data_IF_105359815503
#
_entry.id   IF_105359815503
#
_cell.length_a   1.000
_cell.length_b   1.000
_cell.length_c   1.000
_cell.angle_alpha   90.00
_cell.angle_beta   90.00
_cell.angle_gamma   90.00
#
_symmetry.space_group_name_H-M   'P 1'
#
loop_
_entity.id
_entity.type
_entity.pdbx_description
1 polymer ?
#
# COMPACT_ATOMS: atom_id res chain seq x y z
N UNK A 1 23.09 1.93 -20.75
CA UNK A 1 22.35 3.08 -19.85
C UNK A 1 21.60 2.02 -18.62
N UNK A 2 22.36 2.14 -17.87
CA UNK A 2 21.96 1.51 -15.92
C UNK A 2 20.55 1.83 -16.05
N UNK A 3 20.53 3.58 -16.15
CA UNK A 3 19.28 4.14 -15.90
C UNK A 3 17.78 4.16 -16.26
N UNK A 4 17.80 2.75 -17.27
CA UNK A 4 16.45 2.56 -17.80
C UNK A 4 15.57 1.88 -17.25
N UNK A 5 14.78 2.63 -16.46
CA UNK A 5 13.74 1.13 -15.53
C UNK A 5 13.14 0.22 -15.93
N UNK A 6 13.00 0.17 -17.69
CA UNK A 6 12.29 -0.66 -18.30
C UNK A 6 12.97 -2.16 -18.78
N UNK A 7 14.69 -2.05 -18.28
CA UNK A 7 15.50 -2.84 -18.30
C UNK A 7 16.08 -3.66 -16.84
N UNK A 8 15.40 -2.42 -15.80
CA UNK A 8 15.95 -3.09 -14.72
C UNK A 8 14.99 -2.87 -13.90
N UNK A 9 14.61 -4.38 -13.41
CA UNK A 9 13.21 -4.49 -12.56
C UNK A 9 13.32 -3.66 -10.99
N UNK A 10 14.80 -3.77 -10.46
CA UNK A 10 15.17 -3.16 -9.52
C UNK A 10 14.97 -1.66 -9.02
N UNK A 11 15.85 -0.94 -10.40
CA UNK A 11 15.22 0.40 -10.58
C UNK A 11 14.11 0.75 -10.83
N UNK A 12 13.10 0.01 -11.57
CA UNK A 12 12.14 0.20 -12.12
C UNK A 12 11.41 0.32 -10.51
N UNK A 13 11.42 -0.41 -9.56
CA UNK A 13 11.27 -0.50 -8.14
C UNK A 13 11.46 0.53 -7.64
N UNK A 14 12.66 0.92 -7.58
CA UNK A 14 12.97 2.57 -6.61
C UNK A 14 12.14 3.89 -7.36
N UNK A 15 12.49 3.81 -8.67
CA UNK A 15 11.30 5.10 -9.03
C UNK A 15 10.42 4.56 -9.07
N UNK A 16 9.45 3.82 -8.91
CA UNK A 16 8.09 3.58 -8.34
C UNK A 16 7.68 4.37 -6.85
N UNK A 17 8.58 3.95 -6.48
CA UNK A 17 8.30 4.53 -4.81
C UNK A 17 8.67 6.19 -4.81
N UNK A 18 9.38 6.64 -5.61
CA UNK A 18 9.92 8.18 -5.55
C UNK A 18 8.69 9.04 -6.62
N UNK A 19 8.02 8.22 -7.32
CA UNK A 19 7.57 8.57 -8.44
C UNK A 19 5.73 8.27 -8.63
N UNK A 20 5.68 7.37 -7.70
CA UNK A 20 4.21 6.85 -7.61
C UNK A 20 4.07 5.96 -9.08
N UNK A 21 2.43 6.29 -9.04
CA UNK A 21 1.41 5.68 -10.70
C UNK A 21 0.22 5.88 -10.79
N UNK A 22 -0.21 6.16 -11.79
CA UNK A 22 -1.36 6.30 -12.05
C UNK A 22 -2.28 5.01 -12.05
N UNK A 23 -3.35 4.78 -12.16
CA UNK A 23 -4.11 3.68 -12.35
C UNK A 23 -5.37 4.32 -13.29
N UNK A 24 -5.17 3.69 -14.60
CA UNK A 24 -6.17 3.66 -15.88
C UNK A 24 -7.58 3.39 -15.18
N UNK A 25 -8.37 3.11 -15.71
CA UNK A 25 -10.09 3.36 -15.66
C UNK A 25 -9.73 1.84 -16.05
N UNK A 26 -9.48 1.02 -16.73
CA UNK A 26 -9.66 -0.45 -16.67
C UNK A 26 -8.56 -1.14 -15.99
N UNK A 27 -8.45 -0.60 -14.74
CA UNK A 27 -7.98 -1.52 -13.68
C UNK A 27 -8.50 -1.60 -12.72
N UNK A 28 -9.42 -3.04 -12.47
CA UNK A 28 -10.15 -3.52 -11.11
C UNK A 28 -9.44 -4.45 -10.54
N UNK A 29 -8.64 -3.74 -9.44
CA UNK A 29 -7.29 -4.67 -8.82
C UNK A 29 -8.17 -5.40 -8.12
N UNK A 30 -9.49 -5.50 -7.21
CA UNK A 30 -9.97 -6.20 -6.21
C UNK A 30 -10.61 -7.06 -7.34
N UNK A 31 -11.01 -7.11 -7.93
CA UNK A 31 -12.01 -8.43 -8.54
C UNK A 31 -11.04 -9.15 -9.79
N UNK A 32 -10.08 -8.37 -10.18
CA UNK A 32 -9.29 -9.56 -10.29
C UNK A 32 -8.08 -10.20 -9.28
N UNK A 33 -7.88 -10.26 -8.23
CA UNK A 33 -7.87 -10.81 -7.30
C UNK A 33 -6.56 -10.65 -6.27
N UNK A 34 -6.41 -8.76 -6.73
CA UNK A 34 -5.29 -8.21 -6.48
C UNK A 34 -5.63 -7.85 -4.78
N UNK A 35 -4.67 -7.82 -3.86
CA UNK A 35 -4.72 -7.02 -2.42
C UNK A 35 -5.34 -5.81 -2.29
N UNK A 36 -6.45 -5.04 -1.59
CA UNK A 36 -7.07 -4.55 -1.63
C UNK A 36 -6.22 -2.89 -1.51
N UNK A 37 -5.94 -1.84 -2.49
CA UNK A 37 -5.57 -0.41 -1.41
C UNK A 37 -6.01 0.05 -0.43
N UNK A 38 -5.28 -0.22 0.93
CA UNK A 38 -6.07 -0.23 2.27
C UNK A 38 -5.06 1.06 3.25
N UNK A 39 -6.18 1.79 3.76
CA UNK A 39 -5.06 2.31 4.99
C UNK A 39 -5.16 1.82 6.12
N UNK A 40 -4.10 1.17 6.73
CA UNK A 40 -3.93 0.54 8.09
C UNK A 40 -2.66 1.03 8.39
N UNK A 41 -3.16 1.05 10.07
CA UNK A 41 -2.01 1.34 11.46
C UNK A 41 -0.96 0.28 11.24
N UNK A 42 -0.89 -0.99 10.56
CA UNK A 42 -0.09 -2.02 10.33
C UNK A 42 0.73 -1.73 9.26
N UNK A 43 0.38 -0.87 8.07
CA UNK A 43 0.34 -0.59 6.48
C UNK A 43 1.64 0.42 6.59
N UNK A 44 2.81 0.30 5.74
CA UNK A 44 3.49 1.53 4.66
C UNK A 44 2.52 1.87 3.68
N UNK A 45 2.07 2.43 4.34
CA UNK A 45 1.55 3.86 2.95
C UNK A 45 0.36 2.70 2.54
N UNK A 46 -0.62 3.79 1.34
CA UNK A 46 -2.04 3.16 0.47
C UNK A 46 -1.62 2.76 -0.82
N UNK A 47 -0.36 2.17 -1.27
CA UNK A 47 0.15 1.42 -2.62
C UNK A 47 -0.83 0.32 -2.76
N UNK A 48 -0.56 0.37 -3.90
CA UNK A 48 -0.92 -0.76 -4.71
C UNK A 48 0.16 -2.03 -4.90
N UNK A 49 -0.52 -3.29 -4.33
CA UNK A 49 0.73 -4.11 -4.12
C UNK A 49 1.28 -5.02 -5.43
N UNK A 50 2.02 -4.90 -6.02
CA UNK A 50 2.36 -5.46 -7.40
C UNK A 50 3.79 -6.62 -7.27
N UNK A 51 3.84 -7.53 -8.39
CA UNK A 51 4.77 -8.78 -8.44
C UNK A 51 5.61 -7.58 -9.90
N UNK A 52 6.62 -6.69 -9.43
CA UNK A 52 7.65 -6.86 -10.78
C UNK A 52 8.50 -7.92 -11.29
N UNK A 53 8.93 -7.98 -12.74
CA UNK A 53 9.60 -8.34 -13.15
C UNK A 53 10.29 -9.58 -12.46
N UNK A 54 11.18 -10.89 -12.65
CA UNK A 54 12.12 -11.19 -11.74
C UNK A 54 11.11 -11.66 -10.14
N UNK A 55 10.15 -11.30 -9.90
CA UNK A 55 9.75 -11.77 -8.62
C UNK A 55 9.75 -10.51 -7.50
N UNK A 56 9.72 -9.24 -7.69
CA UNK A 56 10.11 -8.05 -7.06
C UNK A 56 8.74 -7.85 -6.70
N UNK A 57 8.53 -7.71 -5.41
CA UNK A 57 7.24 -7.60 -4.55
C UNK A 57 7.54 -6.13 -4.45
N UNK A 58 6.52 -5.71 -4.88
CA UNK A 58 6.40 -4.04 -3.83
C UNK A 58 5.16 -3.45 -3.82
N UNK A 59 4.80 -1.99 -2.98
CA UNK A 59 3.54 -1.54 -2.44
C UNK A 59 4.16 0.30 -3.46
N UNK A 60 3.10 0.40 -4.67
CA UNK A 60 3.75 1.59 -5.29
C UNK A 60 2.58 2.21 -4.71
N UNK A 61 3.17 3.68 -4.59
CA UNK A 61 2.09 4.99 -4.23
C UNK A 61 1.42 5.26 -5.00
N UNK A 62 -0.29 5.18 -5.02
CA UNK A 62 -1.09 5.79 -5.99
C UNK A 62 -2.14 6.58 -5.92
N UNK A 63 -2.49 6.66 -4.31
CA UNK A 63 -3.53 7.35 -3.70
C UNK A 63 -2.84 8.62 -3.17
N UNK A 64 -1.84 8.81 -2.78
CA UNK A 64 -0.62 10.26 -2.57
C UNK A 64 -0.94 11.37 -3.62
N UNK A 65 -0.69 12.61 -3.21
CA UNK A 65 -1.28 13.25 -4.26
C UNK A 65 -0.35 13.44 -5.53
N UNK A 66 1.38 12.89 -4.61
CA UNK A 66 1.88 13.59 -5.59
C UNK A 66 2.16 12.26 -7.34
N UNK A 67 1.38 11.30 -6.81
CA UNK A 67 1.23 9.88 -7.78
C UNK A 67 0.30 10.27 -8.50
N UNK A 68 -0.58 10.87 -8.49
CA UNK A 68 -1.41 12.26 -9.94
C UNK A 68 -0.65 12.78 -10.35
N UNK A 69 0.15 12.89 -10.57
CA UNK A 69 1.35 13.59 -11.69
C UNK A 69 2.82 12.75 -11.90
N UNK A 70 2.02 11.36 -11.65
CA UNK A 70 3.04 10.13 -12.02
C UNK A 70 3.49 9.80 -13.79
N UNK A 71 4.37 9.79 -14.17
CA UNK A 71 4.41 9.32 -15.77
C UNK A 71 4.86 8.02 -15.61
N UNK A 72 4.05 7.32 -14.93
CA UNK A 72 3.84 6.42 -14.70
C UNK A 72 2.59 6.19 -14.63
N UNK A 73 1.96 4.78 -15.38
CA UNK A 73 0.30 4.49 -15.61
C UNK A 73 0.51 3.22 -15.89
N UNK A 74 -0.65 2.61 -14.90
CA UNK A 74 -0.68 0.90 -14.82
C UNK A 74 -2.20 1.00 -15.79
N UNK A 75 -2.03 0.23 -16.77
CA UNK A 75 -3.00 -0.42 -17.86
C UNK A 75 -3.90 -2.09 -17.44
N UNK A 76 -4.35 -2.46 -17.49
CA UNK A 76 -5.08 -3.66 -18.07
C UNK A 76 -5.49 -3.94 -19.57
N UNK A 77 -4.59 -4.79 -19.87
CA UNK A 77 -4.56 -4.99 -21.26
C UNK A 77 -4.41 -6.75 -21.91
N UNK A 78 -5.16 -7.23 -22.46
CA UNK A 78 -4.98 -8.52 -23.00
C UNK A 78 -4.83 -9.63 -21.80
N UNK A 79 -5.94 -8.94 -20.73
CA UNK A 79 -6.01 -10.04 -19.87
C UNK A 79 -5.07 -9.60 -18.58
N UNK A 80 -3.83 -9.14 -18.46
CA UNK A 80 -3.06 -8.47 -17.43
C UNK A 80 -2.52 -6.90 -17.27
N UNK A 81 -1.54 -6.87 -16.20
CA UNK A 81 -1.33 -5.60 -16.20
C UNK A 81 0.24 -4.97 -16.69
N UNK A 82 -0.20 -4.17 -16.96
CA UNK A 82 1.26 -3.58 -17.95
C UNK A 82 1.52 -1.92 -16.94
N UNK A 83 2.87 -1.87 -17.26
CA UNK A 83 2.98 -0.34 -16.73
C UNK A 83 3.98 0.53 -18.15
N UNK A 84 3.18 1.59 -17.91
CA UNK A 84 3.62 2.49 -18.94
C UNK A 84 4.76 3.62 -18.56
N UNK A 85 6.15 4.23 -18.67
CA UNK A 85 6.48 5.55 -18.53
C UNK A 85 6.36 6.49 -19.62
N UNK A 86 5.75 7.35 -19.60
CA UNK A 86 5.26 8.99 -20.71
C UNK A 86 5.11 8.12 -22.00
N UNK A 87 3.85 7.03 -21.75
CA UNK A 87 3.27 6.13 -22.70
C UNK A 87 4.12 4.80 -23.47
N UNK A 88 5.69 4.83 -22.96
CA UNK A 88 6.43 3.66 -23.71
C UNK A 88 6.32 2.28 -22.10
N UNK A 89 5.71 1.53 -23.50
CA UNK A 89 5.87 -0.15 -22.79
C UNK A 89 6.99 0.04 -21.89
N UNK A 90 7.17 -0.31 -20.52
CA UNK A 90 8.09 -0.36 -19.62
C UNK A 90 8.02 -2.32 -18.74
N UNK A 91 7.00 -2.30 -18.13
CA UNK A 91 6.92 -4.13 -18.03
C UNK A 91 5.98 -4.62 -17.82
N UNK A 92 5.92 -5.91 -17.90
CA UNK A 92 4.37 -6.59 -17.61
C UNK A 92 4.65 -6.84 -15.99
N UNK A 93 3.43 -6.77 -14.89
CA UNK A 93 3.34 -6.84 -13.45
C UNK A 93 2.48 -7.75 -13.48
N UNK A 94 1.94 -8.46 -12.08
CA UNK A 94 1.40 -9.39 -11.54
C UNK A 94 0.44 -8.46 -10.71
N UNK A 95 -0.72 -7.73 -10.51
CA UNK A 95 -1.05 -8.17 -9.22
C UNK A 95 -0.79 -9.55 -7.87
N UNK A 96 -0.50 -8.43 -6.88
CA UNK A 96 -0.16 -9.02 -5.61
C UNK A 96 -1.42 -10.13 -4.92
N UNK A 97 -1.39 -11.70 -4.72
CA UNK A 97 -2.64 -11.87 -4.32
C UNK A 97 -2.85 -11.90 -3.34
N UNK A 98 -4.20 -11.72 -3.11
CA UNK A 98 -4.93 -11.27 -1.86
C UNK A 98 -4.73 -12.77 -0.83
N UNK A 99 -4.44 -12.92 0.34
CA UNK A 99 -4.40 -13.76 0.99
C UNK A 99 -5.42 -14.19 1.42
N UNK A 100 -6.16 -15.52 1.21
CA UNK A 100 -7.43 -16.26 1.98
C UNK A 100 -8.03 -15.69 3.43
N UNK A 101 -6.70 -15.37 4.46
CA UNK A 101 -7.38 -14.90 5.59
C UNK A 101 -7.70 -13.69 5.75
N UNK A 102 -7.47 -12.72 5.28
CA UNK A 102 -7.93 -11.44 5.04
C UNK A 102 -9.54 -11.21 5.29
N UNK A 103 -10.29 -12.16 4.32
CA UNK A 103 -11.65 -12.46 4.49
C UNK A 103 -12.18 -13.30 5.45
N UNK A 104 -11.09 -13.64 6.63
CA UNK A 104 -11.76 -14.16 7.69
C UNK A 104 -11.93 -13.29 9.01
N UNK A 105 -12.75 -13.95 9.65
CA UNK A 105 -13.17 -12.67 11.16
C UNK A 105 -12.43 -13.12 12.29
N UNK A 106 -12.20 -12.06 12.86
CA UNK A 106 -11.86 -12.47 14.49
C UNK A 106 -12.92 -13.15 15.26
N UNK A 107 -12.79 -13.57 16.15
CA UNK A 107 -13.89 -14.05 17.58
C UNK A 107 -15.24 -13.15 17.77
N UNK A 108 -14.97 -11.88 17.06
CA UNK A 108 -15.44 -10.81 17.85
C UNK A 108 -16.29 -9.94 16.40
N UNK A 109 -15.89 -10.66 15.39
CA UNK A 109 -16.34 -10.57 13.98
C UNK A 109 -15.64 -9.61 13.63
N UNK A 110 -14.76 -9.13 13.84
CA UNK A 110 -13.79 -7.79 12.95
C UNK A 110 -13.32 -8.97 11.40
N UNK A 111 -13.29 -8.32 10.28
CA UNK A 111 -12.60 -8.40 9.41
C UNK A 111 -10.97 -8.85 9.61
N UNK A 112 -9.97 -9.64 9.18
CA UNK A 112 -8.74 -9.65 9.86
C UNK A 112 -7.66 -8.85 8.77
N UNK A 113 -8.08 -8.05 7.77
CA UNK A 113 -7.98 -7.21 6.38
C UNK A 113 -7.91 -5.77 7.46
N UNK A 114 -8.61 -5.85 8.52
CA UNK A 114 -8.76 -4.66 9.31
C UNK A 114 -7.46 -4.68 10.97
N UNK A 115 -7.29 -6.20 10.62
CA UNK A 115 -6.23 -6.34 11.44
C UNK A 115 -4.85 -6.15 11.69
N UNK A 116 -4.37 -7.08 10.25
CA UNK A 116 -3.21 -7.07 9.93
C UNK A 116 -3.20 -6.80 8.11
N UNK A 117 -2.45 -6.15 7.94
CA UNK A 117 -1.74 -5.87 6.96
C UNK A 117 -0.42 -6.32 5.66
N UNK A 118 -0.99 -7.26 4.86
CA UNK A 118 0.30 -8.28 4.09
C UNK A 118 1.14 -6.72 3.26
N UNK A 119 2.02 -6.91 3.33
CA UNK A 119 2.87 -5.94 2.43
C UNK A 119 4.29 -6.67 1.65
N UNK A 120 3.55 -7.14 0.90
CA UNK A 120 5.28 -7.76 -0.66
C UNK A 120 5.06 -8.58 0.66
N UNK A 121 5.78 -9.19 0.78
CA UNK A 121 6.23 -10.26 1.60
C UNK A 121 6.12 -10.48 3.04
N UNK A 122 5.81 -9.31 3.66
CA UNK A 122 5.59 -8.98 5.36
C UNK A 122 4.42 -8.44 5.96
N UNK A 123 4.10 -9.76 6.96
CA UNK A 123 3.27 -9.24 7.68
C UNK A 123 2.91 -8.35 8.81
N UNK A 124 2.13 -6.66 8.59
CA UNK A 124 2.49 -5.88 9.60
C UNK A 124 0.86 -6.35 10.86
N UNK A 125 1.25 -6.63 11.41
CA UNK A 125 0.14 -6.68 12.95
C UNK A 125 0.63 -5.44 13.68
N UNK A 126 -0.95 -4.04 14.04
CA UNK A 126 -0.42 -3.39 14.83
C UNK A 126 -1.53 -3.37 16.23
N UNK A 127 -1.69 -3.59 16.80
CA UNK A 127 -2.91 -4.07 18.29
C UNK A 127 -3.38 -2.07 19.13
N UNK A 128 -1.92 -1.88 19.49
CA UNK A 128 -2.44 -0.91 19.87
C UNK A 128 -3.15 0.62 19.32
N UNK A 129 -3.66 1.36 20.22
CA UNK A 129 -4.15 2.56 19.52
C UNK A 129 -2.53 3.59 18.82
N UNK A 130 -3.51 4.37 18.27
CA UNK A 130 -2.15 5.29 17.53
C UNK A 130 -1.02 5.69 18.44
N UNK A 131 0.16 6.15 18.41
CA UNK A 131 0.92 6.53 19.34
C UNK A 131 0.73 7.80 19.65
N UNK A 132 0.82 7.47 21.26
CA UNK A 132 0.40 9.08 22.02
C UNK A 132 0.65 10.52 21.89
N UNK A 133 2.12 10.03 20.63
CA UNK A 133 2.71 11.28 20.35
C UNK A 133 2.58 12.19 19.37
N UNK A 134 1.12 11.39 18.52
CA UNK A 134 0.81 11.80 17.42
C UNK A 134 -0.66 12.55 17.82
N UNK A 135 -1.40 12.07 18.82
CA UNK A 135 -2.24 12.38 19.49
C UNK A 135 -2.81 14.11 19.84
N UNK A 136 -3.51 15.04 19.38
CA UNK A 136 -3.90 16.46 19.67
C UNK A 136 -4.91 16.15 20.74
N UNK A 137 -4.87 16.64 22.02
CA UNK A 137 -5.53 16.89 23.08
C UNK A 137 -6.21 18.20 23.63
N UNK A 138 -7.44 18.40 24.64
CA UNK A 138 -7.63 19.71 24.38
C UNK A 138 -6.65 20.73 26.21
N UNK A 139 -5.80 21.48 25.48
CA UNK A 139 -4.48 21.89 26.12
C UNK A 139 -3.44 21.35 25.43
N UNK A 140 -3.51 20.75 24.83
CA UNK A 140 -2.11 19.85 24.23
C UNK A 140 -2.35 19.92 22.33
N UNK A 141 -2.14 20.81 22.01
CA UNK A 141 -2.65 20.98 20.42
C UNK A 141 -1.61 21.11 19.24
N UNK A 142 -0.27 20.61 20.13
CA UNK A 142 0.97 20.00 19.21
C UNK A 142 1.15 18.80 19.32
N UNK A 143 1.69 18.05 18.37
CA UNK A 143 2.26 16.82 18.41
C UNK A 143 3.48 16.80 18.77
N UNK A 144 4.04 15.80 19.84
CA UNK A 144 5.64 15.31 19.81
C UNK A 144 5.98 14.26 19.67
N UNK A 145 5.61 13.99 18.30
CA UNK A 145 5.76 12.81 17.80
C UNK A 145 7.21 13.33 17.04
N UNK A 146 8.00 11.58 16.64
CA UNK A 146 9.33 11.45 16.50
C UNK A 146 9.35 12.19 14.90
N UNK A 147 10.08 12.86 14.74
CA UNK A 147 10.74 13.87 13.32
C UNK A 147 10.47 12.73 12.19
N UNK A 148 10.90 11.20 12.59
CA UNK A 148 11.21 10.65 11.56
C UNK A 148 9.55 9.87 11.35
N UNK A 149 8.82 9.91 12.72
CA UNK A 149 7.60 8.74 12.84
C UNK A 149 6.92 9.18 11.21
N UNK A 150 6.39 8.02 10.75
CA UNK A 150 5.31 8.20 9.73
C UNK A 150 3.48 7.84 9.93
N UNK A 151 3.69 7.16 11.39
CA UNK A 151 2.60 6.37 11.93
C UNK A 151 1.13 7.84 12.00
N UNK A 152 1.20 8.58 12.19
CA UNK A 152 0.45 9.45 12.75
C UNK A 152 -0.14 10.13 11.18
N UNK A 153 1.22 10.09 10.11
CA UNK A 153 0.68 10.62 8.76
C UNK A 153 -0.20 9.37 7.71
N UNK A 154 -0.18 8.02 8.06
CA UNK A 154 -1.19 7.51 7.45
C UNK A 154 -2.44 7.06 7.59
N UNK A 155 -2.69 7.51 9.23
CA UNK A 155 -4.00 7.07 10.04
C UNK A 155 -5.12 8.16 10.10
N UNK A 156 -4.88 9.27 9.15
CA UNK A 156 -5.98 10.33 9.54
C UNK A 156 -7.40 9.67 9.86
N UNK A 157 -8.23 10.46 10.81
CA UNK A 157 -9.50 9.96 11.23
C UNK A 157 -9.63 8.84 10.95
N UNK A 158 -9.83 7.75 10.39
CA UNK A 158 -10.27 6.33 9.96
C UNK A 158 -9.83 5.41 10.60
N UNK A 159 -8.77 5.31 11.10
CA UNK A 159 -8.74 3.97 11.95
C UNK A 159 -8.98 4.21 13.27
N UNK A 160 -10.01 3.41 13.25
CA UNK A 160 -10.71 2.75 14.26
C UNK A 160 -10.38 2.44 15.47
N UNK A 161 -11.18 2.30 16.85
CA UNK A 161 -10.78 1.88 18.00
C UNK A 161 -9.69 0.69 18.19
N UNK A 162 -9.27 0.89 19.26
CA UNK A 162 -8.17 -0.44 20.07
C UNK A 162 -8.11 -1.66 19.22
N UNK A 163 -7.11 -2.19 18.64
CA UNK A 163 -7.68 -3.57 18.52
C UNK A 163 -7.09 -4.51 19.51
N UNK A 164 -7.54 -5.11 20.23
CA UNK A 164 -7.56 -6.02 22.18
C UNK A 164 -6.42 -6.56 21.37
N UNK A 165 -6.12 -7.57 22.71
CA UNK A 165 -4.75 -8.60 21.78
C UNK A 165 -5.64 -10.07 21.96
N UNK A 166 -6.96 -9.68 22.27
CA UNK A 166 -8.12 -10.78 21.93
C UNK A 166 -8.66 -11.23 20.72
N UNK A 167 -8.34 -9.88 19.90
CA UNK A 167 -8.68 -9.89 18.10
C UNK A 167 -7.40 -10.70 17.62
N UNK A 168 -6.61 -10.74 17.83
CA UNK A 168 -5.49 -11.17 17.60
C UNK A 168 -4.58 -12.58 17.55
N UNK A 169 -5.57 -13.27 18.05
CA UNK A 169 -5.13 -14.90 19.22
C UNK A 169 -6.41 -15.52 18.61
#
# INVERSE_FOLDING_TARGET
MIDDPARNPGLLKLDLYCKGMRLDESCFVEDDGGRPIMRTRAGLGSGLELILPEGLWTNVPVTEPFAKRSPYLLKKENGGYVIYLDGKFTARVDLSPQPAWYEWKTSQGRAMRRVGTLQGTYLGIYPARVCEYWLEYPGHVHKDNCKFCSVGLNLGKDDGDEKTVQEVV
#
